data_IF_988372762542
#
_entry.id   IF_988372762542
#
_cell.length_a   1.000
_cell.length_b   1.000
_cell.length_c   1.000
_cell.angle_alpha   90.00
_cell.angle_beta   90.00
_cell.angle_gamma   90.00
#
_symmetry.space_group_name_H-M   'P 1'
#
loop_
_entity.id
_entity.type
_entity.pdbx_description
1 polymer ?
#
# COMPACT_ATOMS: atom_id res chain seq x y z
N UNK A 1 6.65 -5.94 -15.77
CA UNK A 1 5.20 -5.66 -16.11
C UNK A 1 4.35 -5.66 -15.47
N UNK A 2 3.03 -5.21 -15.87
CA UNK A 2 2.11 -4.47 -15.04
C UNK A 2 0.68 -5.62 -14.45
N UNK A 3 0.69 -7.12 -14.72
CA UNK A 3 0.05 -8.01 -14.84
C UNK A 3 -0.70 -7.86 -13.61
N UNK A 4 0.17 -7.75 -11.68
CA UNK A 4 -0.32 -7.63 -11.38
C UNK A 4 -1.65 -7.42 -10.67
N UNK A 5 -1.77 -6.20 -11.68
CA UNK A 5 -3.11 -5.29 -11.56
C UNK A 5 -3.83 -5.61 -11.90
N UNK A 6 -4.48 -6.72 -13.33
CA UNK A 6 -4.91 -7.29 -13.53
C UNK A 6 -6.24 -8.02 -13.13
N UNK A 7 -6.33 -8.10 -11.33
CA UNK A 7 -7.41 -8.61 -10.65
C UNK A 7 -8.31 -7.46 -10.36
N UNK A 8 -7.42 -5.83 -10.05
CA UNK A 8 -7.77 -4.81 -10.36
C UNK A 8 -8.77 -4.15 -11.30
N UNK A 9 -8.69 -4.55 -12.90
CA UNK A 9 -9.27 -4.03 -14.05
C UNK A 9 -11.07 -3.33 -13.57
N UNK A 10 -11.86 -4.51 -13.18
CA UNK A 10 -13.10 -4.65 -12.71
C UNK A 10 -13.47 -4.59 -11.63
N UNK A 11 -12.33 -3.97 -10.56
CA UNK A 11 -12.96 -3.23 -9.28
C UNK A 11 -12.62 -1.87 -9.55
N UNK A 12 -11.65 -1.20 -9.91
CA UNK A 12 -10.91 0.03 -9.49
C UNK A 12 -12.68 1.21 -10.05
N UNK A 13 -13.04 1.99 -9.05
CA UNK A 13 -14.43 2.86 -9.98
C UNK A 13 -13.66 3.83 -10.36
N UNK A 14 -12.42 4.22 -9.79
CA UNK A 14 -12.19 5.23 -10.35
C UNK A 14 -10.28 5.09 -9.82
N UNK A 15 -9.59 5.59 -11.02
CA UNK A 15 -7.98 5.65 -11.35
C UNK A 15 -7.86 7.20 -11.72
N UNK A 16 -6.92 7.29 -10.51
CA UNK A 16 -6.47 8.72 -10.60
C UNK A 16 -4.36 8.62 -10.90
N UNK A 17 -4.03 9.47 -11.89
CA UNK A 17 -2.45 9.19 -12.04
C UNK A 17 -2.37 10.89 -11.43
N UNK A 18 -1.05 10.56 -10.49
CA UNK A 18 -0.37 11.69 -10.17
C UNK A 18 1.12 11.28 -11.12
N UNK A 19 1.23 12.67 -11.22
CA UNK A 19 2.28 12.86 -12.17
C UNK A 19 3.30 11.87 -13.37
N UNK A 20 4.29 11.41 -13.61
CA UNK A 20 3.94 10.15 -14.51
C UNK A 20 3.40 8.91 -14.33
N UNK A 21 2.48 9.33 -13.47
CA UNK A 21 1.48 7.94 -13.44
C UNK A 21 0.59 7.47 -14.70
N UNK A 22 0.49 8.78 -15.15
CA UNK A 22 -0.52 8.59 -16.68
C UNK A 22 0.23 7.28 -17.41
N UNK A 23 1.24 7.36 -17.96
CA UNK A 23 1.85 6.41 -18.82
C UNK A 23 2.32 5.03 -17.59
N UNK A 24 2.50 4.95 -16.58
CA UNK A 24 2.24 3.83 -15.52
C UNK A 24 1.04 3.21 -15.93
N UNK A 25 -0.61 4.04 -15.36
CA UNK A 25 -1.65 3.70 -15.59
C UNK A 25 -2.17 2.79 -17.67
N UNK A 26 -1.79 3.38 -18.16
CA UNK A 26 -2.24 3.03 -19.52
C UNK A 26 -1.11 1.42 -19.96
N UNK A 27 0.04 1.28 -19.38
CA UNK A 27 0.80 0.59 -19.81
C UNK A 27 0.61 -1.20 -18.87
N UNK A 28 -0.34 -0.21 -17.96
CA UNK A 28 -1.31 -1.31 -17.08
C UNK A 28 -2.05 -1.86 -17.43
N UNK A 29 -2.98 -1.26 -18.48
CA UNK A 29 -4.27 -1.16 -19.08
C UNK A 29 -5.33 -0.47 -18.49
N UNK A 30 -5.00 0.47 -17.90
CA UNK A 30 -6.05 1.62 -17.39
C UNK A 30 -6.25 2.90 -17.97
N UNK A 31 -7.42 3.34 -18.00
CA UNK A 31 -7.44 4.43 -18.66
C UNK A 31 -8.00 5.36 -17.12
N UNK A 32 -6.51 6.29 -16.89
CA UNK A 32 -6.88 7.38 -16.13
C UNK A 32 -8.22 8.34 -16.26
N UNK A 33 -8.98 8.78 -14.48
CA UNK A 33 -10.03 9.29 -14.86
C UNK A 33 -9.77 10.91 -14.70
N UNK A 34 -9.04 10.78 -13.55
CA UNK A 34 -8.13 12.17 -13.11
C UNK A 34 -6.55 12.51 -12.86
N UNK A 35 -6.28 13.26 -13.42
CA UNK A 35 -4.94 13.61 -13.25
C UNK A 35 -4.73 14.11 -12.15
N UNK A 36 -3.50 14.05 -11.24
CA UNK A 36 -3.00 15.00 -10.87
C UNK A 36 -1.49 15.49 -10.78
N UNK A 37 -1.41 16.45 -10.87
CA UNK A 37 0.46 16.84 -11.23
C UNK A 37 0.58 18.44 -11.12
N UNK A 38 2.00 18.37 -12.05
CA UNK A 38 2.50 19.92 -12.80
C UNK A 38 2.46 20.20 -14.09
N UNK A 39 1.55 20.87 -14.75
CA UNK A 39 1.78 21.06 -16.20
C UNK A 39 3.47 20.77 -17.05
N UNK A 40 3.94 20.77 -16.19
CA UNK A 40 5.71 20.90 -16.86
C UNK A 40 5.94 19.30 -16.85
N UNK A 41 5.38 18.55 -16.28
CA UNK A 41 5.82 16.75 -15.91
C UNK A 41 4.99 15.76 -17.60
N UNK A 42 4.83 16.64 -18.52
CA UNK A 42 4.33 15.69 -19.88
C UNK A 42 3.15 15.12 -19.62
N UNK A 43 2.63 15.17 -19.33
CA UNK A 43 1.17 14.16 -18.57
C UNK A 43 0.40 14.82 -19.88
N UNK A 44 0.56 14.12 -21.52
CA UNK A 44 -0.61 14.04 -22.36
C UNK A 44 -1.81 14.09 -21.64
N UNK A 45 -2.66 15.51 -21.31
CA UNK A 45 -4.38 14.98 -20.65
C UNK A 45 -5.01 14.17 -22.10
N UNK A 46 -5.51 12.87 -21.57
CA UNK A 46 -6.37 12.25 -22.35
C UNK A 46 -7.93 12.93 -22.85
N UNK A 47 -8.46 12.55 -24.22
CA UNK A 47 -9.62 13.57 -24.02
C UNK A 47 -10.44 12.68 -22.80
N UNK A 48 -11.37 13.69 -22.24
CA UNK A 48 -12.37 13.27 -21.29
C UNK A 48 -11.51 12.95 -19.98
N UNK A 49 -10.14 13.04 -19.70
CA UNK A 49 -9.62 13.00 -18.36
C UNK A 49 -9.69 14.19 -17.57
N UNK A 50 -10.58 14.39 -16.20
CA UNK A 50 -10.07 15.49 -15.84
C UNK A 50 -8.72 15.57 -15.08
N UNK A 51 -8.19 17.13 -15.51
CA UNK A 51 -7.28 17.40 -14.98
C UNK A 51 -7.03 18.35 -13.32
N UNK A 52 -6.64 18.01 -12.36
CA UNK A 52 -6.49 18.65 -10.99
C UNK A 52 -4.92 19.76 -11.11
N UNK A 53 -4.28 20.64 -11.51
CA UNK A 53 -3.20 21.18 -12.12
C UNK A 53 -2.92 21.71 -10.43
N UNK A 54 -1.61 21.00 -10.28
CA UNK A 54 -0.88 21.75 -8.87
C UNK A 54 0.10 22.69 -9.63
N UNK A 55 0.32 23.74 -8.20
CA UNK A 55 1.43 24.40 -8.57
C UNK A 55 2.75 23.59 -8.12
N UNK A 56 4.05 23.87 -9.09
CA UNK A 56 4.80 23.29 -8.92
C UNK A 56 6.14 23.72 -7.56
N UNK A 57 5.58 24.85 -6.87
CA UNK A 57 6.27 25.07 -5.14
C UNK A 57 4.83 25.06 -4.65
N UNK A 58 4.68 23.35 -3.49
CA UNK A 58 3.60 23.43 -2.88
C UNK A 58 4.13 22.46 -1.69
N UNK A 59 3.48 22.09 -0.90
CA UNK A 59 3.89 21.67 0.39
C UNK A 59 3.32 19.68 0.77
N UNK A 60 2.62 19.31 -0.80
CA UNK A 60 2.15 18.30 -1.13
C UNK A 60 3.19 17.50 -2.02
N UNK A 61 3.01 16.68 -1.60
CA UNK A 61 3.31 15.42 -3.08
C UNK A 61 2.39 15.12 -3.96
N UNK A 62 2.58 14.86 -5.25
CA UNK A 62 1.51 14.75 -6.32
C UNK A 62 0.47 13.04 -5.74
N UNK A 63 1.34 12.87 -5.05
CA UNK A 63 0.61 11.03 -4.60
C UNK A 63 -0.27 11.77 -3.33
N UNK A 64 0.62 12.11 -2.38
CA UNK A 64 -0.36 13.02 -1.62
C UNK A 64 -1.98 13.72 -2.01
N UNK A 65 -1.23 14.55 -2.84
CA UNK A 65 -2.85 15.59 -3.31
C UNK A 65 -3.31 14.53 -4.14
N UNK A 66 -3.20 13.10 -4.88
CA UNK A 66 -3.99 12.27 -5.57
C UNK A 66 -5.09 11.38 -4.36
N UNK A 67 -4.15 11.12 -3.22
CA UNK A 67 -5.24 10.24 -2.32
C UNK A 67 -5.98 11.24 -1.90
N UNK A 68 -5.77 12.69 -1.66
CA UNK A 68 -6.83 13.62 -1.05
C UNK A 68 -7.90 13.66 -2.00
N UNK A 69 -7.66 13.66 -3.43
CA UNK A 69 -8.29 13.86 -4.10
C UNK A 69 -9.55 12.47 -4.25
N UNK A 70 -8.85 11.38 -4.00
CA UNK A 70 -9.46 10.11 -3.67
C UNK A 70 -10.61 9.85 -2.41
N UNK A 71 -9.91 10.70 -1.61
CA UNK A 71 -10.78 10.78 -0.44
C UNK A 71 -11.73 11.94 -0.78
N UNK A 72 -11.56 12.70 -1.25
CA UNK A 72 -12.88 13.76 -1.76
C UNK A 72 -13.77 12.80 -2.16
N UNK A 73 -13.60 12.52 -3.08
CA UNK A 73 -14.40 11.69 -4.05
C UNK A 73 -15.29 10.05 -2.96
N UNK A 74 -14.59 10.33 -1.99
CA UNK A 74 -15.47 9.14 -1.23
C UNK A 74 -14.76 7.98 -0.72
N UNK A 75 -13.70 7.77 -1.52
CA UNK A 75 -12.74 6.41 -1.53
C UNK A 75 -13.15 5.77 -0.24
N UNK A 76 -13.09 4.17 -0.52
CA UNK A 76 -13.07 3.85 0.90
C UNK A 76 -11.46 2.67 1.12
N UNK A 77 -11.57 2.32 -0.13
CA UNK A 77 -10.26 1.55 -0.38
C UNK A 77 -9.68 1.81 -1.75
N UNK A 78 -7.97 2.21 -1.19
CA UNK A 78 -7.25 2.67 -2.37
C UNK A 78 -5.78 1.77 -2.50
N UNK A 79 -5.95 1.36 -3.94
CA UNK A 79 -4.61 0.81 -3.88
C UNK A 79 -3.66 1.89 -4.84
N UNK A 80 -2.64 2.24 -4.03
CA UNK A 80 -1.67 2.64 -4.70
C UNK A 80 -0.21 1.29 -4.75
N UNK A 81 0.38 2.24 -6.58
CA UNK A 81 0.99 1.58 -7.41
C UNK A 81 1.91 2.65 -7.99
N UNK A 82 3.21 1.93 -8.30
CA UNK A 82 4.17 3.15 -8.41
C UNK A 82 4.48 3.54 -7.82
N UNK A 83 4.63 4.08 -6.81
CA UNK A 83 5.32 4.58 -5.67
C UNK A 83 6.43 3.64 -5.30
N UNK A 84 6.60 2.42 -5.65
CA UNK A 84 7.35 1.75 -4.71
C UNK A 84 9.45 2.35 -5.83
N UNK A 85 9.90 1.79 -5.28
CA UNK A 85 11.59 1.78 -5.80
C UNK A 85 11.96 2.85 -6.25
N UNK A 86 13.47 3.41 -6.60
CA UNK A 86 13.79 4.90 -7.29
C UNK A 86 14.35 5.56 -5.95
N UNK A 87 13.50 7.19 -6.10
CA UNK A 87 13.58 7.81 -4.91
C UNK A 87 12.84 7.27 -3.32
N UNK A 88 14.34 7.16 -2.33
CA UNK A 88 13.61 6.44 -1.54
C UNK A 88 12.57 7.29 -0.28
N UNK A 89 12.98 8.50 -0.68
CA UNK A 89 12.26 9.61 0.46
C UNK A 89 10.88 9.73 -0.25
N UNK A 90 9.95 9.49 -1.02
CA UNK A 90 9.03 9.40 -2.12
C UNK A 90 8.42 7.98 -1.39
N UNK A 91 9.24 7.00 -1.37
CA UNK A 91 8.85 5.91 -0.95
C UNK A 91 8.45 5.62 0.48
N UNK A 92 9.00 5.97 1.17
CA UNK A 92 8.72 5.73 2.40
C UNK A 92 7.79 7.32 2.76
N UNK A 93 7.65 8.37 1.87
CA UNK A 93 6.28 9.41 2.01
C UNK A 93 5.12 8.40 1.90
N UNK A 94 4.91 7.41 0.99
CA UNK A 94 4.14 6.24 0.42
C UNK A 94 3.77 5.43 1.77
N UNK A 95 4.61 5.24 2.06
CA UNK A 95 4.35 4.61 3.31
C UNK A 95 3.48 4.95 4.48
N UNK A 96 3.60 6.07 5.15
CA UNK A 96 3.01 7.06 5.30
C UNK A 96 1.71 7.65 4.97
N UNK A 97 2.04 7.45 3.76
CA UNK A 97 -0.05 7.51 3.46
C UNK A 97 -0.95 6.64 3.81
N UNK A 98 -0.52 5.03 3.91
CA UNK A 98 -1.45 4.22 4.34
C UNK A 98 -1.63 4.28 6.30
N UNK A 99 -0.96 4.79 6.72
CA UNK A 99 -1.48 5.19 8.07
C UNK A 99 -2.32 6.14 8.09
N UNK A 100 -1.52 7.20 7.19
CA UNK A 100 -2.92 8.72 6.97
C UNK A 100 -4.06 7.88 6.34
N UNK A 101 -4.63 7.04 5.38
CA UNK A 101 -5.63 6.59 4.74
C UNK A 101 -6.51 5.38 6.18
N UNK A 102 -5.95 4.89 6.94
CA UNK A 102 -6.14 4.17 7.88
C UNK A 102 -7.01 5.02 9.12
N UNK A 103 -6.26 6.23 9.46
CA UNK A 103 -7.15 7.67 10.40
C UNK A 103 -8.02 7.71 9.52
N UNK A 104 -8.49 8.24 8.43
CA UNK A 104 -9.52 8.37 8.09
C UNK A 104 -10.80 7.38 7.47
N UNK A 105 -10.31 6.22 7.95
CA UNK A 105 -11.48 5.33 7.80
C UNK A 105 -11.34 4.42 6.46
N UNK A 106 -10.07 4.73 6.13
CA UNK A 106 -9.77 4.21 4.83
C UNK A 106 -8.85 3.24 4.45
N UNK A 107 -9.13 2.13 3.65
CA UNK A 107 -8.05 0.60 3.79
C UNK A 107 -7.15 1.52 2.76
N UNK A 108 -6.01 1.51 2.68
CA UNK A 108 -5.01 1.46 1.79
C UNK A 108 -3.87 0.31 1.75
N UNK A 109 -3.65 0.26 0.84
CA UNK A 109 -2.35 -0.62 -0.13
C UNK A 109 -1.66 -0.35 -0.61
N UNK A 110 -0.53 -0.67 -0.61
CA UNK A 110 0.53 -0.52 -1.83
C UNK A 110 0.91 -1.80 -2.25
N UNK A 111 0.76 -1.59 -3.82
CA UNK A 111 0.98 -3.00 -4.77
C UNK A 111 2.65 -2.68 -5.64
N UNK A 112 3.01 -3.53 -5.60
CA UNK A 112 4.12 -3.80 -6.59
C UNK A 112 3.99 -5.06 -7.27
N UNK A 113 4.90 -5.34 -8.40
CA UNK A 113 4.88 -7.29 -8.91
C UNK A 113 5.77 -7.76 -7.99
N UNK A 114 5.98 -7.75 -6.56
CA UNK A 114 6.73 -8.73 -5.60
C UNK A 114 5.98 -8.40 -4.34
N UNK A 115 5.52 -7.32 -4.12
CA UNK A 115 4.78 -7.15 -2.48
C UNK A 115 3.44 -6.29 -2.33
N UNK A 116 2.50 -6.78 -1.02
CA UNK A 116 1.66 -5.73 -1.06
C UNK A 116 2.03 -5.26 0.47
N UNK A 117 1.73 -4.23 0.92
CA UNK A 117 1.84 -3.28 1.99
C UNK A 117 0.71 -2.97 2.65
N UNK A 118 0.09 -3.13 3.69
CA UNK A 118 -0.73 -2.71 4.20
C UNK A 118 -0.46 -2.14 6.01
N UNK A 119 -1.22 -1.52 5.97
CA UNK A 119 -0.74 -0.39 7.80
C UNK A 119 -1.85 -1.40 8.59
N UNK A 120 -1.46 -1.89 9.82
CA UNK A 120 -2.29 -2.65 11.29
C UNK A 120 -2.25 -1.89 12.11
N UNK A 121 -3.35 -1.03 12.43
CA UNK A 121 -3.44 -0.88 13.88
C UNK A 121 -3.71 -2.22 15.25
N UNK A 122 -3.46 -2.02 16.27
CA UNK A 122 -3.65 -3.26 17.27
C UNK A 122 -4.67 -3.95 17.01
N UNK A 123 -5.49 -5.19 17.01
CA UNK A 123 -6.54 -5.50 16.44
C UNK A 123 -6.07 -7.41 16.28
N UNK A 124 -7.39 -8.08 15.43
CA UNK A 124 -7.18 -8.99 15.24
C UNK A 124 -7.88 -9.57 13.47
N UNK A 125 -6.93 -10.30 13.44
CA UNK A 125 -6.85 -10.19 11.82
C UNK A 125 -7.02 -11.58 11.16
N UNK A 126 -7.38 -11.55 10.08
CA UNK A 126 -7.32 -12.72 9.12
C UNK A 126 -6.31 -12.58 8.07
N UNK A 127 -5.10 -12.97 8.31
CA UNK A 127 -4.55 -12.54 6.80
C UNK A 127 -4.17 -13.70 6.02
N UNK A 128 -4.72 -13.57 4.89
CA UNK A 128 -5.03 -14.50 3.78
C UNK A 128 -3.36 -14.92 2.67
N UNK A 129 -2.90 -16.03 2.13
CA UNK A 129 -1.79 -16.04 1.30
C UNK A 129 -2.24 -15.30 0.21
N UNK A 130 -3.00 -15.05 -0.22
CA UNK A 130 -3.79 -14.20 -1.82
C UNK A 130 -2.15 -14.71 -2.81
N UNK A 131 -2.00 -15.89 -3.06
CA UNK A 131 -0.40 -16.34 -3.79
C UNK A 131 0.84 -15.57 -3.26
N UNK A 132 0.93 -15.07 -2.14
CA UNK A 132 2.64 -14.37 -1.74
C UNK A 132 2.78 -15.75 -1.03
N UNK A 133 4.45 -15.90 -1.04
CA UNK A 133 5.65 -16.97 -0.07
C UNK A 133 5.60 -16.50 1.08
N UNK A 134 5.30 -15.23 1.51
CA UNK A 134 5.68 -14.86 2.87
C UNK A 134 5.12 -13.32 3.43
N UNK A 135 4.69 -13.34 4.31
CA UNK A 135 4.65 -12.05 5.12
C UNK A 135 5.62 -11.66 6.09
N UNK A 136 5.70 -10.64 6.77
CA UNK A 136 6.46 -10.07 7.63
C UNK A 136 5.23 -8.83 8.07
N UNK A 137 5.54 -8.85 9.70
CA UNK A 137 5.11 -7.60 10.60
C UNK A 137 6.19 -6.69 10.71
N UNK A 138 6.39 -5.28 9.97
CA UNK A 138 7.06 -4.54 10.23
C UNK A 138 6.69 -3.64 11.09
N UNK A 139 7.23 -3.60 12.65
CA UNK A 139 6.79 -2.41 13.48
C UNK A 139 6.67 -0.79 13.13
N UNK A 140 6.47 0.23 13.31
CA UNK A 140 6.62 1.23 12.75
C UNK A 140 6.63 1.77 14.56
N UNK A 141 5.69 1.59 15.30
CA UNK A 141 6.08 2.10 16.73
C UNK A 141 7.66 1.71 17.07
N UNK A 142 7.88 1.99 18.61
CA UNK A 142 9.41 1.71 19.04
C UNK A 142 8.69 -0.33 19.71
N UNK A 143 7.70 -0.14 20.03
CA UNK A 143 7.73 -1.87 20.79
C UNK A 143 6.01 -2.11 19.91
N UNK A 144 5.61 -3.34 19.63
CA UNK A 144 4.32 -4.38 19.52
C UNK A 144 4.36 -5.22 20.24
N UNK A 145 3.42 -5.78 21.10
CA UNK A 145 2.74 -6.03 22.30
C UNK A 145 2.10 -7.51 22.10
N UNK A 146 2.18 -8.19 22.85
CA UNK A 146 0.94 -9.44 22.59
C UNK A 146 1.16 -10.02 21.13
N UNK A 147 1.97 -10.47 20.65
CA UNK A 147 1.83 -10.76 19.10
C UNK A 147 1.82 -12.26 19.03
N UNK A 148 0.52 -12.58 19.00
CA UNK A 148 0.01 -13.54 18.68
C UNK A 148 -0.48 -14.34 17.15
N UNK A 149 0.64 -14.92 16.61
CA UNK A 149 0.28 -15.58 14.95
C UNK A 149 -0.15 -17.21 15.12
N UNK A 150 -0.84 -17.87 14.50
CA UNK A 150 -1.49 -19.13 14.71
C UNK A 150 -1.43 -19.48 13.05
N UNK A 151 -1.20 -20.60 13.10
CA UNK A 151 -1.46 -20.91 11.12
C UNK A 151 -0.03 -20.61 10.55
N UNK A 152 0.87 -20.00 11.10
CA UNK A 152 2.33 -19.88 10.54
C UNK A 152 3.48 -20.91 10.68
N UNK A 153 3.86 -21.25 9.95
CA UNK A 153 5.32 -21.90 9.96
C UNK A 153 5.84 -21.78 11.35
N UNK A 154 6.10 -20.86 11.56
CA UNK A 154 6.63 -20.09 12.64
C UNK A 154 5.90 -19.17 14.00
N UNK A 155 4.59 -20.40 14.84
CA UNK A 155 4.04 -19.86 15.48
C UNK A 155 4.21 -18.81 16.97
N UNK A 156 3.92 -17.68 16.71
CA UNK A 156 4.07 -16.84 18.01
C UNK A 156 3.09 -16.71 18.82
N UNK A 157 3.17 -16.85 20.18
CA UNK A 157 2.60 -16.65 21.11
C UNK A 157 2.41 -15.84 22.22
N UNK A 158 1.60 -14.91 22.18
CA UNK A 158 1.82 -13.53 23.33
C UNK A 158 3.52 -13.02 23.39
N UNK A 159 3.85 -12.68 22.46
CA UNK A 159 5.07 -12.36 22.33
C UNK A 159 5.39 -10.59 21.62
N UNK A 160 6.16 -10.25 22.96
CA UNK A 160 6.68 -8.59 22.21
C UNK A 160 7.77 -8.72 21.29
N UNK A 161 7.56 -8.02 19.86
CA UNK A 161 8.90 -7.43 19.14
C UNK A 161 9.08 -6.00 19.00
N UNK A 162 10.13 -5.15 19.08
CA UNK A 162 10.91 -4.22 18.95
C UNK A 162 11.27 -3.91 17.68
N UNK A 163 10.96 -2.46 17.17
CA UNK A 163 11.71 -1.66 15.73
C UNK A 163 13.21 -2.07 15.60
N UNK A 164 13.23 -2.87 14.10
CA UNK A 164 14.71 -3.27 13.84
C UNK A 164 15.37 -4.79 14.53
N UNK A 165 13.96 -5.27 15.43
CA UNK A 165 14.51 -6.79 15.13
C UNK A 165 13.08 -7.54 14.25
N UNK A 166 14.00 -8.60 13.97
CA UNK A 166 13.24 -9.81 12.70
C UNK A 166 12.32 -10.97 13.24
N UNK A 167 12.29 -10.92 14.50
CA UNK A 167 11.08 -11.65 14.87
C UNK A 167 10.27 -11.84 14.22
N UNK A 168 9.34 -11.26 13.82
CA UNK A 168 8.27 -10.99 12.47
C UNK A 168 8.52 -10.99 11.49
N UNK A 169 9.96 -11.22 10.65
CA UNK A 169 10.13 -11.17 9.30
C UNK A 169 9.92 -12.47 8.68
N UNK A 170 9.50 -12.82 7.75
CA UNK A 170 9.55 -13.77 6.82
C UNK A 170 8.80 -15.18 7.31
N UNK A 171 7.91 -14.99 7.64
CA UNK A 171 6.83 -15.91 7.89
C UNK A 171 6.27 -16.65 7.31
N UNK A 172 5.82 -17.90 6.77
CA UNK A 172 5.34 -18.68 5.78
C UNK A 172 3.46 -18.78 6.22
N UNK A 173 2.71 -19.33 5.16
CA UNK A 173 1.34 -20.23 6.09
C UNK A 173 1.65 -21.39 5.82
N UNK A 174 1.22 -22.15 7.32
CA UNK A 174 1.15 -23.88 6.68
C UNK A 174 -0.57 -23.76 6.96
N UNK A 175 -1.60 -22.74 7.34
CA UNK A 175 -2.85 -22.38 7.30
C UNK A 175 -3.39 -21.40 6.72
N UNK A 176 -3.93 -21.76 5.93
CA UNK A 176 -4.56 -20.41 5.03
C UNK A 176 -6.21 -20.29 5.47
N UNK A 177 -6.55 -18.73 5.96
CA UNK A 177 -5.82 -17.88 6.11
C UNK A 177 -4.85 -18.05 7.56
N UNK A 178 -3.96 -17.32 7.66
CA UNK A 178 -3.06 -16.90 9.10
C UNK A 178 -4.41 -16.13 9.88
N UNK A 179 -4.00 -16.25 11.41
CA UNK A 179 -4.94 -15.69 12.52
C UNK A 179 -3.61 -14.81 13.33
N UNK A 180 -3.79 -13.62 13.15
CA UNK A 180 -2.54 -12.98 14.10
C UNK A 180 -3.88 -11.67 14.55
N UNK A 181 -2.69 -11.35 15.67
CA UNK A 181 -3.75 -10.83 17.11
C UNK A 181 -2.26 -10.09 17.57
N UNK A 182 -2.24 -8.46 17.84
CA UNK A 182 -1.71 -7.54 18.91
C UNK A 182 -2.26 -6.53 19.17
N UNK A 183 -1.82 -6.40 20.34
CA UNK A 183 -2.49 -5.60 21.48
C UNK A 183 -2.30 -3.62 21.91
N UNK A 184 -1.03 -3.46 20.80
CA UNK A 184 -0.15 -2.40 21.16
C UNK A 184 0.69 -2.64 20.06
N UNK A 185 1.13 -1.47 19.82
CA UNK A 185 1.98 -0.75 18.21
C UNK A 185 1.74 -1.26 17.01
N UNK A 186 1.54 0.11 16.15
CA UNK A 186 1.32 -0.06 14.96
C UNK A 186 2.35 -0.40 13.41
N UNK A 187 2.05 -1.93 12.98
CA UNK A 187 2.91 -2.02 11.92
C UNK A 187 2.31 -2.15 10.36
N UNK A 188 3.20 -2.49 9.53
CA UNK A 188 3.14 -2.64 7.83
C UNK A 188 3.42 -4.09 8.42
N UNK A 189 2.25 -4.95 7.81
CA UNK A 189 2.12 -5.96 6.90
C UNK A 189 2.45 -6.18 5.71
N UNK A 190 3.25 -6.80 5.54
CA UNK A 190 4.22 -7.01 4.24
C UNK A 190 3.54 -7.84 3.29
N UNK A 191 3.15 -8.48 2.37
CA UNK A 191 3.15 -10.04 2.11
C UNK A 191 4.13 -9.59 0.30
N UNK A 192 4.57 -10.77 0.33
CA UNK A 192 6.02 -11.05 -0.43
C UNK A 192 6.29 -11.81 -0.91
N UNK A 193 6.85 -11.94 -2.01
CA UNK A 193 7.16 -13.00 -2.99
C UNK A 193 9.06 -12.86 -3.49
N UNK A 194 9.45 -13.89 -3.61
CA UNK A 194 11.09 -13.92 -3.87
C UNK A 194 11.31 -12.74 -5.64
N UNK A 195 11.93 -12.13 -5.80
CA UNK A 195 11.94 -11.05 -7.36
C UNK A 195 12.52 -11.96 -8.35
N UNK A 196 13.37 -13.36 -7.69
CA UNK A 196 14.47 -14.02 -8.76
C UNK A 196 13.77 -15.48 -8.42
#
# INVERSE_FOLDING_TARGET
GWDFLRPYEHWADLVIAADGGVQCAMDAGFTPDIYVGDSDSGGHALIGMECIPLPAEKDLTDLQAAYETALNRGAREIVFTGCTGGRQDHHLSALGLLETAAGHGVHGKILNPWNSVEFLAPGEYSVPKDGYTYFSLIPIDRVMREITIRGAKYPLECRDTFRGVSLTVSHEWNIDPVALRFTDGCCYLIRSNNPW
#
